data_IF_176777999927
#
_entry.id   IF_176777999927
#
_cell.length_a   1.000
_cell.length_b   1.000
_cell.length_c   1.000
_cell.angle_alpha   90.00
_cell.angle_beta   90.00
_cell.angle_gamma   90.00
#
_symmetry.space_group_name_H-M   'P 1'
#
loop_
_entity.id
_entity.type
_entity.pdbx_description
1 polymer ?
#
# COMPACT_ATOMS: atom_id res chain seq x y z
N UNK A 1 -9.40 -8.00 16.96
CA UNK A 1 -8.82 -6.70 15.90
C UNK A 1 -8.22 -5.45 16.28
N UNK A 2 -9.07 -4.83 17.12
CA UNK A 2 -8.78 -3.41 17.29
C UNK A 2 -6.90 -3.14 17.63
N UNK A 3 -6.37 -3.53 18.69
CA UNK A 3 -4.75 -3.28 18.72
C UNK A 3 -3.62 -3.86 17.27
N UNK A 4 -4.08 -4.76 16.36
CA UNK A 4 -3.47 -4.54 15.47
C UNK A 4 -3.56 -3.39 14.62
N UNK A 5 -4.58 -3.14 14.15
CA UNK A 5 -5.34 -2.15 13.35
C UNK A 5 -4.64 -0.48 14.09
N UNK A 6 -4.21 -0.38 15.69
CA UNK A 6 -3.89 0.28 16.16
C UNK A 6 -2.43 -0.02 15.93
N UNK A 7 -1.24 -1.01 16.15
CA UNK A 7 -0.52 -1.32 15.22
C UNK A 7 -0.20 -0.42 14.17
N UNK A 8 -0.95 -0.72 12.98
CA UNK A 8 -0.48 -0.15 11.53
C UNK A 8 -1.13 1.09 11.61
N UNK A 9 -1.48 1.86 12.61
CA UNK A 9 -1.61 3.44 12.73
C UNK A 9 -0.60 3.59 13.50
N UNK A 10 0.25 2.65 14.22
CA UNK A 10 1.30 3.59 15.51
C UNK A 10 2.25 3.46 14.42
N UNK A 11 2.68 2.50 13.51
CA UNK A 11 3.58 2.54 12.80
C UNK A 11 3.99 3.47 11.60
N UNK A 12 2.61 4.43 11.71
CA UNK A 12 2.67 6.25 11.23
C UNK A 12 3.07 7.30 12.10
N UNK A 13 3.24 7.01 13.42
CA UNK A 13 3.27 7.57 14.45
C UNK A 13 4.68 7.70 15.49
N UNK A 14 5.48 6.32 15.68
CA UNK A 14 6.69 6.30 16.86
C UNK A 14 7.66 5.41 15.52
N UNK A 15 8.72 6.69 15.62
CA UNK A 15 10.08 6.07 15.38
C UNK A 15 10.51 5.53 16.72
N UNK A 16 10.17 5.81 17.86
CA UNK A 16 10.82 5.30 19.78
C UNK A 16 10.26 4.46 19.70
N UNK A 17 9.37 3.47 19.59
CA UNK A 17 9.06 2.68 20.49
C UNK A 17 9.41 1.27 19.82
N UNK A 18 10.06 1.57 18.84
CA UNK A 18 10.37 0.07 17.93
C UNK A 18 11.79 -0.71 18.50
N UNK A 19 12.34 -0.03 19.85
CA UNK A 19 13.60 -0.30 20.73
C UNK A 19 13.25 -1.17 21.33
N UNK A 20 12.19 -1.90 22.53
CA UNK A 20 11.82 -2.21 23.41
C UNK A 20 10.68 -3.15 23.50
N UNK A 21 10.24 -4.07 22.47
CA UNK A 21 9.56 -5.01 22.28
C UNK A 21 10.30 -6.38 21.84
N UNK A 22 10.59 -7.31 22.98
CA UNK A 22 11.57 -8.18 23.18
C UNK A 22 10.36 -9.77 23.11
N UNK A 23 8.90 -9.37 22.16
CA UNK A 23 8.70 -10.56 21.55
C UNK A 23 8.17 -10.64 20.34
N UNK A 24 8.72 -11.78 19.85
CA UNK A 24 8.73 -11.97 17.68
C UNK A 24 8.24 -11.22 17.24
N UNK A 25 8.67 -9.99 16.63
CA UNK A 25 8.43 -9.30 15.91
C UNK A 25 6.87 -9.49 14.55
N UNK A 26 5.77 -9.68 15.29
CA UNK A 26 4.74 -10.08 14.31
C UNK A 26 4.50 -8.81 13.50
N UNK A 27 5.15 -9.16 12.05
CA UNK A 27 4.90 -8.56 10.52
C UNK A 27 3.58 -8.07 10.49
N UNK A 28 3.38 -6.66 10.29
CA UNK A 28 1.97 -6.28 9.30
C UNK A 28 2.36 -6.11 7.53
N UNK A 29 2.06 -6.64 6.78
CA UNK A 29 2.53 -7.22 5.58
C UNK A 29 1.58 -7.57 4.74
N UNK A 30 1.58 -7.52 3.27
CA UNK A 30 1.11 -8.02 2.11
C UNK A 30 1.24 -8.93 1.48
N UNK A 31 1.05 -10.27 1.40
CA UNK A 31 1.83 -11.51 0.48
C UNK A 31 0.87 -11.33 -1.10
N UNK A 32 1.39 -11.77 -1.97
CA UNK A 32 1.31 -11.34 -3.46
C UNK A 32 2.26 -12.49 -4.13
N UNK A 33 1.12 -13.33 -4.95
CA UNK A 33 1.69 -13.87 -5.82
C UNK A 33 1.73 -13.32 -7.47
N UNK A 34 2.97 -13.23 -8.31
CA UNK A 34 2.89 -13.28 -9.82
C UNK A 34 4.33 -13.69 -10.50
N UNK A 35 3.62 -13.74 -12.05
CA UNK A 35 4.32 -14.57 -13.05
C UNK A 35 5.71 -13.34 -13.44
N UNK A 36 6.74 -13.70 -13.17
CA UNK A 36 7.94 -12.94 -13.99
C UNK A 36 8.13 -13.17 -15.06
N UNK A 37 8.60 -11.71 -15.86
CA UNK A 37 8.41 -11.69 -16.85
C UNK A 37 7.75 -12.51 -18.41
N UNK A 38 6.40 -12.45 -18.23
CA UNK A 38 5.46 -13.73 -19.01
C UNK A 38 5.84 -13.29 -20.34
N UNK A 39 6.26 -14.63 -20.90
CA UNK A 39 5.78 -14.28 -22.18
C UNK A 39 4.31 -14.70 -22.86
N UNK A 40 4.46 -14.77 -24.12
CA UNK A 40 3.07 -14.56 -24.68
C UNK A 40 2.46 -15.69 -24.62
N UNK A 41 3.14 -16.76 -24.47
CA UNK A 41 2.70 -17.96 -24.54
C UNK A 41 1.94 -18.06 -22.89
N UNK A 42 2.65 -18.00 -22.30
CA UNK A 42 2.54 -17.77 -20.71
C UNK A 42 0.92 -17.31 -20.50
N UNK A 43 0.65 -16.20 -21.20
CA UNK A 43 -1.09 -15.77 -21.48
C UNK A 43 -1.78 -16.43 -21.79
N UNK A 44 -1.77 -17.86 -22.77
CA UNK A 44 -2.42 -18.24 -23.37
C UNK A 44 -2.35 -19.80 -22.67
N UNK A 45 -1.84 -19.75 -21.59
CA UNK A 45 -1.40 -21.25 -21.13
C UNK A 45 -1.34 -22.69 -21.87
N UNK A 46 -0.26 -21.88 -22.59
CA UNK A 46 0.18 -22.89 -23.54
C UNK A 46 1.56 -23.16 -23.33
N UNK A 47 1.92 -24.15 -22.51
CA UNK A 47 3.18 -24.58 -22.02
C UNK A 47 3.30 -24.82 -20.86
N UNK A 48 4.56 -25.15 -20.62
CA UNK A 48 5.06 -24.91 -18.85
C UNK A 48 4.73 -23.76 -18.57
N UNK A 49 3.85 -23.86 -17.18
CA UNK A 49 3.79 -22.46 -16.62
C UNK A 49 4.85 -22.04 -15.41
N UNK A 50 5.26 -20.95 -15.77
CA UNK A 50 6.97 -20.44 -15.46
C UNK A 50 6.65 -20.61 -13.60
N UNK A 51 7.28 -20.68 -12.87
CA UNK A 51 7.35 -20.74 -11.71
C UNK A 51 6.57 -19.28 -10.79
N UNK A 52 5.40 -19.46 -9.78
CA UNK A 52 5.17 -18.12 -9.23
C UNK A 52 6.23 -17.32 -8.22
N UNK A 53 6.79 -16.09 -8.67
CA UNK A 53 7.21 -15.48 -7.69
C UNK A 53 6.16 -14.92 -6.64
N UNK A 54 6.87 -15.26 -5.67
CA UNK A 54 6.28 -14.37 -4.14
C UNK A 54 6.57 -13.44 -3.95
N UNK A 55 6.17 -12.27 -3.17
CA UNK A 55 6.12 -11.02 -3.68
C UNK A 55 5.94 -10.87 -1.97
N UNK A 56 6.29 -10.58 -1.40
CA UNK A 56 6.06 -9.67 0.22
C UNK A 56 6.08 -8.48 0.66
N UNK A 57 5.11 -7.04 1.03
CA UNK A 57 5.72 -5.90 0.84
C UNK A 57 5.44 -6.57 2.80
N UNK A 58 6.47 -6.02 3.09
CA UNK A 58 6.61 -5.61 4.79
C UNK A 58 6.10 -3.92 5.20
N UNK A 59 5.06 -4.01 5.54
CA UNK A 59 4.59 -2.28 6.01
C UNK A 59 4.57 -1.95 7.36
N UNK A 60 5.82 -2.84 8.41
CA UNK A 60 6.43 -2.29 9.52
C UNK A 60 7.62 -1.96 9.27
N UNK A 61 8.78 -2.68 8.14
CA UNK A 61 9.78 -2.54 8.26
C UNK A 61 10.06 -1.38 6.71
N UNK A 62 9.30 -1.33 5.79
CA UNK A 62 9.28 -0.88 4.57
C UNK A 62 10.00 -1.75 4.10
N UNK A 63 9.96 -2.96 3.75
CA UNK A 63 10.49 -3.74 3.15
C UNK A 63 9.81 -4.77 1.81
N UNK A 64 10.19 -5.02 0.81
CA UNK A 64 9.88 -5.62 0.19
C UNK A 64 10.56 -7.28 -0.45
N UNK A 65 9.94 -7.92 -0.36
CA UNK A 65 11.54 -9.66 -0.28
C UNK A 65 10.36 -10.05 -1.55
N UNK A 66 11.55 -10.43 -2.64
CA UNK A 66 10.86 -10.87 -3.96
C UNK A 66 11.38 -12.36 -3.64
N UNK A 67 10.86 -13.98 -3.63
CA UNK A 67 11.35 -14.91 -3.73
C UNK A 67 11.17 -15.80 -5.52
N UNK A 68 12.35 -16.27 -5.92
CA UNK A 68 12.26 -16.60 -7.06
C UNK A 68 12.77 -18.12 -6.80
N UNK A 69 12.50 -19.30 -7.50
CA UNK A 69 12.94 -20.68 -7.10
C UNK A 69 14.34 -20.63 -6.59
N UNK A 70 15.62 -20.28 -6.35
CA UNK A 70 16.44 -20.44 -6.07
C UNK A 70 16.99 -19.01 -5.23
N UNK A 71 16.25 -17.95 -5.70
CA UNK A 71 17.12 -16.64 -4.04
C UNK A 71 16.03 -15.87 -3.71
N UNK A 72 16.07 -15.15 -3.01
CA UNK A 72 15.01 -14.18 -1.85
C UNK A 72 15.79 -12.81 -2.27
N UNK A 73 15.34 -11.75 -3.33
CA UNK A 73 15.77 -10.66 -2.86
C UNK A 73 15.29 -9.70 -2.08
N UNK A 74 16.08 -9.11 -0.80
CA UNK A 74 15.34 -8.18 -0.57
C UNK A 74 15.87 -6.99 -0.72
N UNK A 75 14.53 -5.59 -1.00
CA UNK A 75 14.49 -4.08 -1.47
C UNK A 75 13.61 -3.42 -0.56
N UNK A 76 14.28 -2.28 -0.22
CA UNK A 76 13.80 -1.36 0.55
C UNK A 76 12.72 -1.01 -0.36
N UNK A 77 11.94 -0.18 0.21
CA UNK A 77 10.79 -0.18 -1.17
C UNK A 77 10.81 1.63 -1.72
N UNK A 78 11.28 1.83 -0.70
CA UNK A 78 11.93 3.66 -1.03
C UNK A 78 12.82 3.73 -2.49
N UNK A 79 13.67 2.63 -2.70
CA UNK A 79 14.16 2.05 -3.49
C UNK A 79 13.86 1.25 -4.66
N UNK A 80 12.69 1.72 -4.95
CA UNK A 80 11.53 0.77 -6.03
C UNK A 80 11.05 1.97 -6.80
N UNK A 81 10.96 2.26 -8.14
CA UNK A 81 9.54 2.69 -8.44
C UNK A 81 8.75 1.65 -8.93
N UNK A 82 7.44 1.48 -8.43
CA UNK A 82 6.44 0.88 -9.13
C UNK A 82 5.40 1.60 -10.35
N UNK A 83 5.02 0.69 -10.71
CA UNK A 83 4.15 0.86 -11.75
C UNK A 83 2.78 0.14 -12.18
N UNK A 84 1.32 0.71 -12.07
CA UNK A 84 0.49 -0.75 -13.13
C UNK A 84 0.71 -0.45 -14.13
N UNK A 85 1.05 -1.45 -15.09
CA UNK A 85 1.04 -1.36 -16.77
C UNK A 85 0.25 -2.54 -17.73
N UNK A 86 -0.94 -2.10 -17.90
CA UNK A 86 -2.10 -2.70 -18.99
C UNK A 86 -3.00 -3.18 -17.17
N UNK A 87 -3.91 -4.41 -17.55
CA UNK A 87 -4.21 -4.45 -16.49
C UNK A 87 -4.29 -5.33 -15.47
N UNK A 88 -3.37 -5.90 -15.22
CA UNK A 88 -2.80 -6.98 -14.10
C UNK A 88 -1.26 -7.59 -13.91
N UNK A 89 -0.55 -5.88 -14.79
CA UNK A 89 0.73 -6.26 -14.77
C UNK A 89 1.70 -5.20 -14.26
N UNK A 90 2.86 -5.11 -13.14
CA UNK A 90 3.27 -4.29 -12.67
C UNK A 90 4.59 -4.27 -13.47
N UNK A 91 4.86 -2.66 -13.05
CA UNK A 91 6.71 -2.76 -13.62
C UNK A 91 7.30 -2.23 -12.31
N UNK A 92 8.22 -2.73 -12.10
CA UNK A 92 9.38 -2.69 -10.75
C UNK A 92 10.24 -2.26 -11.32
N UNK A 93 10.80 -0.99 -10.93
CA UNK A 93 12.38 -0.13 -11.19
C UNK A 93 12.90 -0.47 -10.28
N UNK A 94 14.14 -0.47 -10.70
CA UNK A 94 15.48 -0.57 -9.56
C UNK A 94 16.31 -0.08 -10.12
N UNK A 95 17.32 1.35 -9.90
CA UNK A 95 17.94 1.64 -10.38
C UNK A 95 18.65 1.57 -11.99
N UNK A 96 18.93 0.52 -12.52
CA UNK A 96 19.42 -0.03 -13.66
C UNK A 96 18.52 -0.82 -14.00
N UNK A 97 17.74 -1.68 -13.61
CA UNK A 97 17.24 -2.83 -13.71
C UNK A 97 15.75 -2.69 -13.42
N UNK A 98 14.88 -3.05 -14.93
CA UNK A 98 13.15 -3.35 -14.45
C UNK A 98 12.71 -4.53 -14.60
N UNK A 99 11.88 -5.10 -14.69
CA UNK A 99 11.39 -6.43 -14.28
C UNK A 99 9.83 -6.14 -14.24
N UNK A 100 9.23 -6.73 -15.40
CA UNK A 100 7.37 -7.08 -15.45
C UNK A 100 6.98 -8.41 -14.26
N UNK A 101 5.75 -7.79 -13.54
CA UNK A 101 5.54 -8.96 -12.82
C UNK A 101 3.78 -8.89 -12.99
N UNK A 102 3.58 -9.76 -13.58
CA UNK A 102 2.08 -10.29 -13.78
C UNK A 102 1.69 -10.97 -12.73
N UNK A 103 0.23 -10.23 -12.10
CA UNK A 103 -0.52 -10.58 -11.01
C UNK A 103 -1.82 -11.43 -11.49
N UNK A 104 -2.50 -12.49 -10.73
CA UNK A 104 -3.86 -13.31 -11.09
C UNK A 104 -5.31 -12.28 -11.49
N UNK A 105 -5.13 -11.55 -10.75
CA UNK A 105 -6.22 -10.22 -11.07
C UNK A 105 -5.76 -9.03 -10.85
N UNK A 106 -6.19 -7.99 -11.52
CA UNK A 106 -6.30 -6.85 -11.01
C UNK A 106 -6.25 -5.95 -9.81
N UNK A 107 -7.06 -6.44 -8.85
CA UNK A 107 -6.93 -5.82 -8.05
C UNK A 107 -5.78 -6.30 -6.96
N UNK A 108 -5.52 -7.31 -7.24
CA UNK A 108 -3.89 -7.86 -6.44
C UNK A 108 -3.18 -7.21 -6.75
N UNK A 109 -3.30 -6.47 -8.47
CA UNK A 109 -2.35 -5.59 -8.84
C UNK A 109 -1.95 -4.40 -8.67
N UNK A 110 -3.32 -3.93 -7.81
CA UNK A 110 -3.56 -2.62 -7.50
C UNK A 110 -3.31 -2.44 -5.49
N UNK A 111 -3.60 -3.39 -5.32
CA UNK A 111 -3.14 -3.66 -3.82
C UNK A 111 -1.60 -3.80 -3.15
N UNK A 112 -0.98 -4.41 -4.78
CA UNK A 112 0.59 -4.19 -4.08
C UNK A 112 0.81 -2.98 -4.91
N UNK A 113 0.77 -2.47 -5.80
CA UNK A 113 1.15 -0.95 -6.21
C UNK A 113 0.75 0.27 -5.07
N UNK A 114 -0.26 -0.08 -4.31
CA UNK A 114 -0.89 1.07 -3.12
C UNK A 114 -0.19 0.31 -1.95
N UNK A 115 0.21 -0.89 -1.95
CA UNK A 115 0.72 -1.04 -0.52
C UNK A 115 2.37 -0.68 -0.70
N UNK A 116 3.01 -0.77 -1.62
CA UNK A 116 4.82 -0.50 -2.07
C UNK A 116 3.99 1.82 -1.88
N UNK A 117 3.40 2.11 -2.16
CA UNK A 117 3.22 3.06 -2.49
C UNK A 117 2.96 3.82 -0.93
N UNK A 118 2.58 3.56 -0.13
CA UNK A 118 2.04 3.38 1.15
C UNK A 118 3.35 3.55 2.00
N UNK A 119 4.02 1.75 1.94
CA UNK A 119 5.53 2.29 2.74
C UNK A 119 6.58 3.41 2.18
N UNK A 120 6.41 3.59 0.87
CA UNK A 120 7.40 4.33 0.31
C UNK A 120 6.79 6.11 1.13
N UNK A 121 5.73 6.23 1.18
CA UNK A 121 4.97 7.54 2.05
C UNK A 121 5.42 7.28 3.27
N UNK A 122 5.19 6.16 4.15
CA UNK A 122 5.74 6.23 5.38
C UNK A 122 7.24 6.50 5.65
N UNK A 123 7.70 5.75 4.98
CA UNK A 123 9.61 6.30 5.04
C UNK A 123 9.85 7.40 4.87
N UNK A 124 8.97 8.03 3.31
CA UNK A 124 9.36 9.82 3.57
C UNK A 124 8.90 10.65 4.77
N UNK A 125 7.53 10.35 5.48
CA UNK A 125 7.03 11.30 6.73
C UNK A 125 8.36 10.80 8.12
N UNK A 126 9.20 9.57 7.46
CA UNK A 126 9.77 8.98 8.75
C UNK A 126 11.31 10.30 8.75
N UNK A 127 11.54 10.19 6.94
CA UNK A 127 12.85 11.05 6.68
C UNK A 127 12.89 12.70 7.64
N UNK A 128 14.04 13.14 8.00
CA UNK A 128 13.53 14.21 8.16
C UNK A 128 13.94 15.67 7.40
N UNK A 129 13.84 15.25 5.97
CA UNK A 129 13.71 15.95 4.74
C UNK A 129 12.60 15.94 4.38
N UNK A 130 11.81 17.37 4.14
CA UNK A 130 10.67 17.97 3.99
C UNK A 130 9.69 16.63 2.99
N UNK A 131 9.04 16.18 3.64
CA UNK A 131 7.95 15.36 2.82
C UNK A 131 7.44 15.77 1.99
N UNK A 132 8.48 14.70 0.60
CA UNK A 132 8.12 15.67 -0.42
C UNK A 132 6.88 15.12 -1.53
N UNK A 133 5.89 15.80 -1.92
CA UNK A 133 5.06 15.00 -2.84
C UNK A 133 3.60 14.71 -2.16
N UNK A 134 3.29 16.10 -0.86
CA UNK A 134 2.22 15.51 -0.55
C UNK A 134 1.32 15.10 -1.21
N UNK A 135 1.34 15.89 -2.63
CA UNK A 135 0.08 16.27 -3.58
C UNK A 135 0.13 14.91 -4.83
N UNK A 136 1.69 14.40 -4.54
CA UNK A 136 1.55 12.99 -5.18
C UNK A 136 1.34 12.21 -4.03
N UNK A 137 1.35 12.14 -2.83
CA UNK A 137 0.42 10.35 -2.10
C UNK A 137 -0.83 10.80 -1.86
N UNK A 138 -1.54 12.23 -2.09
CA UNK A 138 -3.00 12.38 -2.40
C UNK A 138 -3.39 11.68 -3.61
N UNK A 139 -2.77 12.10 -4.75
CA UNK A 139 -3.04 11.45 -5.94
C UNK A 139 -2.89 10.05 -5.85
N UNK A 140 -2.07 9.37 -5.59
CA UNK A 140 -1.58 7.88 -5.59
C UNK A 140 -2.86 7.10 -4.26
N UNK A 141 -3.27 8.34 -3.58
CA UNK A 141 -4.56 7.63 -2.83
C UNK A 141 -5.76 7.80 -3.69
N UNK A 142 -5.83 8.54 -4.53
CA UNK A 142 -6.85 8.85 -5.34
C UNK A 142 -7.09 7.66 -6.33
N UNK A 143 -6.03 7.63 -6.50
CA UNK A 143 -6.01 6.71 -7.94
C UNK A 143 -5.98 5.48 -7.22
N UNK A 144 -5.49 4.58 -6.39
CA UNK A 144 -6.18 3.17 -5.20
C UNK A 144 -7.17 3.77 -5.08
N UNK A 145 -8.30 4.38 -4.95
CA UNK A 145 -9.64 4.58 -4.03
C UNK A 145 -10.56 4.57 -5.76
N UNK A 146 -10.32 5.00 -6.53
CA UNK A 146 -10.93 4.58 -8.07
C UNK A 146 -10.90 3.43 -8.79
N UNK A 147 -9.63 2.78 -8.74
CA UNK A 147 -9.57 1.54 -8.84
C UNK A 147 -10.26 0.31 -8.06
N UNK A 148 -9.95 0.57 -6.83
CA UNK A 148 -10.76 -0.16 -6.07
C UNK A 148 -12.04 0.17 -5.88
N UNK A 149 -12.93 1.55 -5.92
CA UNK A 149 -14.19 1.74 -6.60
C UNK A 149 -15.05 0.77 -7.37
N UNK A 150 -14.23 0.22 -8.27
CA UNK A 150 -14.98 -0.35 -9.21
C UNK A 150 -14.51 -2.08 -9.16
N UNK A 151 -13.69 -2.30 -9.23
CA UNK A 151 -12.87 -3.44 -8.86
C UNK A 151 -13.27 -3.92 -7.39
N UNK A 152 -13.31 -4.03 -6.21
CA UNK A 152 -13.47 -4.30 -4.89
C UNK A 152 -15.25 -3.77 -4.62
N UNK A 153 -16.01 -3.48 -6.09
CA UNK A 153 -17.36 -2.96 -5.60
C UNK A 153 -17.78 -2.16 -4.70
N UNK A 154 -16.70 -1.49 -4.16
CA UNK A 154 -17.01 -0.56 -3.51
C UNK A 154 -17.95 0.79 -3.73
N UNK A 155 -18.77 0.85 -5.07
CA UNK A 155 -19.41 1.51 -5.85
C UNK A 155 -20.88 0.81 -5.35
N UNK A 156 -20.95 -0.60 -5.08
CA UNK A 156 -22.37 -0.91 -4.60
C UNK A 156 -22.87 -0.87 -3.32
N UNK A 157 -21.56 -0.56 -2.76
CA UNK A 157 -21.59 -0.43 -1.12
C UNK A 157 -21.88 1.25 -0.41
N UNK A 158 -23.25 1.42 0.28
CA UNK A 158 -23.51 2.57 0.24
C UNK A 158 -22.65 3.63 1.22
N UNK A 159 -22.10 2.69 2.70
CA UNK A 159 -21.23 3.54 3.14
C UNK A 159 -19.67 4.51 1.88
N UNK A 160 -19.93 3.87 0.89
CA UNK A 160 -18.55 4.15 0.21
C UNK A 160 -19.06 5.89 -0.88
N UNK A 161 -20.64 5.93 -1.52
CA UNK A 161 -21.07 6.39 -1.87
C UNK A 161 -20.08 7.78 -2.48
N UNK A 162 -19.38 8.82 -1.62
CA UNK A 162 -18.38 9.96 -1.12
C UNK A 162 -17.08 9.79 -1.56
N UNK A 163 -16.11 8.16 -1.57
CA UNK A 163 -14.94 8.32 -1.10
C UNK A 163 -14.53 8.63 -1.85
N UNK A 164 -14.46 9.26 -3.22
CA UNK A 164 -13.34 9.64 -4.23
C UNK A 164 -13.84 11.01 -4.17
N UNK A 165 -14.95 11.55 -4.52
CA UNK A 165 -15.41 12.69 -4.49
C UNK A 165 -14.27 13.76 -3.26
N UNK A 166 -14.68 13.18 -2.10
CA UNK A 166 -14.00 13.58 -1.33
C UNK A 166 -12.63 13.67 -1.22
N UNK A 167 -11.80 12.77 -2.00
CA UNK A 167 -10.24 12.36 -2.34
C UNK A 167 -10.67 14.08 -3.19
N UNK A 168 -10.78 13.86 -4.24
CA UNK A 168 -11.03 14.41 -5.29
C UNK A 168 -11.20 16.11 -4.74
N UNK A 169 -11.98 16.62 -3.97
CA UNK A 169 -12.02 17.93 -3.15
C UNK A 169 -11.06 18.00 -2.30
N UNK A 170 -10.26 16.69 -1.97
CA UNK A 170 -9.06 17.10 -0.81
C UNK A 170 -7.90 17.50 -1.90
N UNK A 171 -7.94 17.10 -2.95
CA UNK A 171 -6.77 17.26 -4.15
C UNK A 171 -7.06 18.81 -4.51
N UNK A 172 -8.16 19.27 -4.47
CA UNK A 172 -8.79 20.73 -5.19
C UNK A 172 -8.24 21.63 -4.06
N UNK A 173 -8.14 20.94 -2.50
CA UNK A 173 -7.78 22.31 -1.29
C UNK A 173 -6.42 22.20 -1.33
N UNK A 174 -5.70 21.11 -1.44
CA UNK A 174 -4.18 21.28 -1.40
C UNK A 174 -3.42 21.99 -2.28
N UNK A 175 -3.87 22.03 -3.73
CA UNK A 175 -3.15 22.42 -4.51
C UNK A 175 -4.01 24.21 -4.61
N UNK A 176 -5.26 24.27 -4.06
CA UNK A 176 -5.93 25.97 -3.17
C UNK A 176 -4.90 26.59 -2.19
N UNK A 177 -3.61 25.62 -1.82
CA UNK A 177 -2.68 25.56 -0.90
C UNK A 177 -3.89 25.56 0.75
N UNK A 178 -4.90 25.67 0.69
CA UNK A 178 -5.91 25.48 2.16
C UNK A 178 -5.48 23.73 2.76
N UNK A 179 -5.01 23.60 3.39
CA UNK A 179 -4.05 22.67 4.31
C UNK A 179 -4.97 22.40 5.20
N UNK A 180 -6.12 23.18 5.68
CA UNK A 180 -6.78 22.77 7.23
C UNK A 180 -8.22 21.87 6.07
N UNK A 181 -8.99 22.77 5.38
CA UNK A 181 -9.94 21.80 5.33
C UNK A 181 -10.15 21.05 4.61
N UNK A 182 -8.56 20.31 3.83
CA UNK A 182 -8.15 19.13 3.27
C UNK A 182 -7.82 18.21 4.52
N UNK A 183 -7.16 18.74 6.03
CA UNK A 183 -7.04 17.86 7.10
C UNK A 183 -8.17 17.43 7.39
N UNK A 184 -9.01 18.69 7.87
CA UNK A 184 -10.64 18.22 8.42
C UNK A 184 -11.24 17.41 7.28
N UNK A 185 -11.20 17.32 6.21
CA UNK A 185 -12.10 16.32 5.64
C UNK A 185 -11.22 14.98 5.28
N UNK A 186 -10.66 14.69 5.32
CA UNK A 186 -9.59 13.77 5.31
C UNK A 186 -9.54 12.97 6.95
N UNK A 187 -9.42 13.68 7.70
CA UNK A 187 -9.90 13.12 8.95
C UNK A 187 -10.64 12.52 9.50
N UNK A 188 -12.17 13.34 8.70
CA UNK A 188 -13.39 12.91 8.69
C UNK A 188 -13.54 11.28 8.29
N UNK A 189 -12.80 11.57 6.93
CA UNK A 189 -12.84 10.17 6.11
C UNK A 189 -12.62 9.09 6.56
N UNK A 190 -11.58 9.26 7.31
CA UNK A 190 -10.39 8.41 7.75
C UNK A 190 -11.62 7.88 9.09
N UNK A 191 -12.47 8.62 9.86
CA UNK A 191 -12.58 8.39 11.04
C UNK A 191 -14.44 7.41 10.25
N UNK A 192 -14.62 7.57 9.31
CA UNK A 192 -16.01 6.57 8.77
C UNK A 192 -15.43 5.43 8.41
N UNK A 193 -14.21 5.28 7.44
CA UNK A 193 -13.68 4.28 7.06
C UNK A 193 -13.26 3.02 7.84
N UNK A 194 -12.50 3.69 9.05
CA UNK A 194 -11.32 3.03 9.93
C UNK A 194 -12.17 2.09 10.76
N UNK A 195 -13.51 1.66 10.70
CA UNK A 195 -13.88 1.02 11.55
C UNK A 195 -14.26 0.00 10.85
N UNK A 196 -14.19 -0.08 9.23
CA UNK A 196 -13.98 -1.21 8.65
C UNK A 196 -12.96 -1.72 8.20
N UNK A 197 -11.99 -1.25 8.68
CA UNK A 197 -10.48 -1.47 8.16
C UNK A 197 -10.59 -3.18 9.16
N UNK A 198 -10.22 -3.86 8.62
CA UNK A 198 -9.65 -5.62 9.13
C UNK A 198 -8.01 -5.70 8.80
N UNK A 199 -7.73 -6.70 9.75
CA UNK A 199 -6.03 -7.44 9.21
C UNK A 199 -6.74 -8.57 9.81
N UNK A 200 -5.99 -9.49 9.28
CA UNK A 200 -6.38 -10.83 9.57
C UNK A 200 -5.08 -11.59 9.49
N UNK A 201 -4.73 -12.73 10.33
CA UNK A 201 -3.60 -13.60 10.67
C UNK A 201 -3.24 -13.91 9.41
N UNK A 202 -2.27 -14.23 8.78
CA UNK A 202 -2.28 -15.51 8.09
C UNK A 202 -0.42 -15.99 8.34
N UNK A 203 0.15 -16.93 7.52
CA UNK A 203 1.14 -17.70 8.29
C UNK A 203 1.94 -17.64 6.63
N UNK A 204 3.33 -17.78 6.41
CA UNK A 204 4.20 -17.50 5.10
C UNK A 204 4.81 -18.85 5.12
N UNK A 205 5.64 -19.03 4.25
CA UNK A 205 5.45 -20.65 3.78
C UNK A 205 7.01 -21.25 4.40
N UNK A 206 7.39 -20.59 5.27
CA UNK A 206 8.63 -20.91 6.52
C UNK A 206 7.83 -20.67 7.36
N UNK A 207 6.63 -21.18 8.05
CA UNK A 207 5.82 -20.94 9.31
C UNK A 207 5.46 -19.84 9.82
N UNK A 208 6.39 -18.87 9.36
CA UNK A 208 6.35 -17.59 10.10
C UNK A 208 4.67 -16.84 9.71
N UNK A 209 4.29 -15.81 11.17
CA UNK A 209 2.97 -15.90 11.67
C UNK A 209 3.17 -14.17 10.79
N UNK A 210 2.61 -13.69 10.61
CA UNK A 210 2.39 -12.15 9.82
C UNK A 210 0.70 -11.68 9.87
N UNK A 211 0.68 -10.38 9.91
CA UNK A 211 -1.14 -9.73 9.73
C UNK A 211 -0.76 -9.31 7.97
N UNK A 212 -1.71 -9.44 7.64
CA UNK A 212 -2.36 -8.99 6.46
C UNK A 212 -3.50 -7.65 6.43
N UNK A 213 -3.65 -7.07 6.31
CA UNK A 213 -4.57 -5.97 5.97
C UNK A 213 -5.28 -6.26 4.79
N UNK A 214 -6.55 -6.04 4.67
CA UNK A 214 -7.80 -6.20 4.00
C UNK A 214 -7.03 -4.51 2.72
N UNK A 215 -7.56 -4.17 1.40
CA UNK A 215 -7.62 -3.20 1.15
C UNK A 215 -8.40 -2.06 1.51
N UNK A 216 -9.65 -2.36 2.40
CA UNK A 216 -10.00 -1.38 3.13
C UNK A 216 -9.49 -0.90 4.48
N UNK A 217 -8.09 -1.26 5.11
CA UNK A 217 -7.26 -1.31 6.13
C UNK A 217 -6.29 -0.69 5.51
N UNK A 218 -5.75 -0.60 3.83
CA UNK A 218 -5.00 -0.21 3.38
C UNK A 218 -5.19 1.09 2.92
N UNK A 219 -6.33 1.00 2.38
CA UNK A 219 -7.09 2.48 2.04
C UNK A 219 -6.71 3.48 3.55
N UNK A 220 -7.70 2.97 4.69
CA UNK A 220 -7.59 3.77 6.44
C UNK A 220 -6.21 4.49 5.86
N UNK A 221 -4.78 3.05 6.30
CA UNK A 221 -3.85 3.76 6.46
C UNK A 221 -3.19 4.48 5.43
N UNK A 222 -3.48 4.54 4.00
CA UNK A 222 -3.15 5.38 3.10
C UNK A 222 -4.01 6.97 3.46
N UNK A 223 -5.05 6.71 3.61
CA UNK A 223 -5.64 8.68 4.28
C UNK A 223 -5.22 8.89 5.38
N UNK A 224 -4.52 8.03 6.59
CA UNK A 224 -3.94 8.59 8.06
C UNK A 224 -2.34 8.81 7.30
N UNK A 225 -2.01 8.85 6.50
CA UNK A 225 -0.36 8.68 6.04
C UNK A 225 -0.63 10.04 5.83
N UNK A 226 -1.80 10.60 4.57
CA UNK A 226 -1.70 11.74 3.98
C UNK A 226 -1.86 12.86 5.13
N UNK A 227 -3.00 11.91 5.65
CA UNK A 227 -3.57 13.58 6.94
C UNK A 227 -2.39 13.65 8.19
N UNK A 228 -1.44 13.03 8.69
CA UNK A 228 -0.59 13.13 8.94
C UNK A 228 0.91 13.98 8.64
N UNK A 229 0.91 14.09 7.13
CA UNK A 229 1.65 14.64 6.48
C UNK A 229 1.06 16.17 6.26
N UNK A 230 -0.38 16.62 6.08
CA UNK A 230 -0.55 17.53 6.23
C UNK A 230 -0.39 17.83 7.78
N UNK A 231 -0.72 17.57 8.70
CA UNK A 231 -0.08 18.19 10.05
C UNK A 231 1.03 18.56 9.93
N UNK A 232 1.88 18.51 9.22
CA UNK A 232 2.97 19.16 9.25
C UNK A 232 3.27 20.48 8.54
N UNK A 233 2.01 21.15 7.56
CA UNK A 233 1.81 22.18 7.44
C UNK A 233 0.85 23.10 8.02
N UNK A 234 -0.27 22.69 8.92
CA UNK A 234 -1.11 23.17 9.56
C UNK A 234 -0.82 23.43 11.12
N UNK A 235 0.35 23.71 11.50
CA UNK A 235 1.16 24.22 12.50
C UNK A 235 1.51 25.38 12.41
#
# INVERSE_FOLDING_TARGET
>A
MSARLTKLNSVLLDPEERQQQTTSPCSIGTAFSATSNPSLLDRFNIGHQKPNTKIFVEISSGLISIASCDSTAVVAANQVCVELVGKKTVRIRRSKSEQLYTFDNRVLAVEFVGAVQLVQHISALRSSEKAQGLLEQLKNTLEFAEEMWTLALWSKLFPYARLVESLESAVTFVLAGDHNTAFDLLDALHGRFYPHASVHKAIHDDGSVYFQPTHMALLAAKIRAVVVHLGRFTL
#
